data_IF_177519202560
#
_entry.id   IF_177519202560
#
_cell.length_a   1.000
_cell.length_b   1.000
_cell.length_c   1.000
_cell.angle_alpha   90.00
_cell.angle_beta   90.00
_cell.angle_gamma   90.00
#
_symmetry.space_group_name_H-M   'P 1'
#
loop_
_entity.id
_entity.type
_entity.pdbx_description
1 polymer ?
#
# COMPACT_ATOMS: atom_id res chain seq x y z
N UNK A 1 29.57 -2.34 -24.71
CA UNK A 1 28.06 -2.63 -23.81
C UNK A 1 28.10 -3.61 -22.86
N UNK A 2 27.89 -3.86 -21.78
CA UNK A 2 27.13 -5.10 -21.02
C UNK A 2 25.93 -5.77 -22.07
N UNK A 3 25.73 -7.18 -22.55
CA UNK A 3 24.67 -7.50 -22.56
C UNK A 3 23.32 -7.06 -21.55
N UNK A 4 22.55 -7.49 -22.04
CA UNK A 4 21.24 -7.28 -21.40
C UNK A 4 20.94 -8.59 -20.54
N UNK A 5 20.43 -8.27 -19.36
CA UNK A 5 20.40 -9.42 -18.51
C UNK A 5 19.39 -10.71 -19.23
N UNK A 6 19.91 -11.88 -19.26
CA UNK A 6 18.89 -13.21 -19.66
C UNK A 6 19.42 -14.57 -18.78
N UNK A 7 18.46 -15.09 -18.60
CA UNK A 7 18.88 -16.85 -18.47
C UNK A 7 18.72 -17.59 -19.38
N UNK A 8 19.33 -18.02 -20.47
CA UNK A 8 19.09 -18.99 -21.42
C UNK A 8 18.90 -20.37 -20.94
N UNK A 9 19.36 -20.93 -19.78
CA UNK A 9 19.25 -22.21 -19.47
C UNK A 9 17.57 -22.53 -18.83
N UNK A 10 17.07 -21.19 -17.95
CA UNK A 10 15.59 -21.28 -17.29
C UNK A 10 15.00 -21.37 -18.87
N UNK A 11 15.43 -20.18 -19.69
CA UNK A 11 14.36 -19.84 -21.15
C UNK A 11 14.51 -21.71 -22.04
N UNK A 12 15.24 -22.44 -21.65
CA UNK A 12 15.27 -23.62 -22.05
C UNK A 12 14.45 -25.04 -21.41
N UNK A 13 14.97 -24.72 -20.08
CA UNK A 13 13.99 -24.89 -18.99
C UNK A 13 12.64 -25.00 -19.09
N UNK A 14 11.99 -24.01 -19.01
CA UNK A 14 10.72 -23.11 -19.53
C UNK A 14 10.26 -24.50 -20.62
N UNK A 15 10.83 -23.74 -21.95
CA UNK A 15 10.54 -24.62 -23.06
C UNK A 15 10.34 -26.16 -22.89
N UNK A 16 11.42 -26.81 -22.49
CA UNK A 16 11.70 -28.18 -22.32
C UNK A 16 10.85 -28.65 -21.42
N UNK A 17 10.35 -27.98 -20.35
CA UNK A 17 9.22 -28.56 -19.68
C UNK A 17 7.44 -28.35 -20.14
N UNK A 18 7.82 -27.38 -21.41
CA UNK A 18 6.52 -27.44 -21.50
C UNK A 18 5.90 -28.41 -23.21
N UNK A 19 7.30 -28.77 -23.62
CA UNK A 19 7.59 -30.05 -24.81
C UNK A 19 7.54 -31.25 -24.28
N UNK A 20 7.72 -31.77 -22.63
CA UNK A 20 7.83 -32.82 -22.20
C UNK A 20 6.23 -33.03 -21.56
N UNK A 21 5.76 -32.03 -20.83
CA UNK A 21 3.99 -31.84 -19.99
C UNK A 21 3.38 -31.11 -20.68
N UNK A 22 3.03 -30.64 -22.14
CA UNK A 22 2.32 -29.44 -23.03
C UNK A 22 0.98 -29.09 -22.30
N UNK A 23 0.13 -31.02 -21.89
CA UNK A 23 -1.14 -30.67 -21.15
C UNK A 23 -0.98 -29.76 -19.67
N UNK A 24 -0.13 -30.17 -19.38
CA UNK A 24 0.06 -29.37 -17.92
C UNK A 24 0.98 -28.28 -17.36
N UNK A 25 2.17 -28.31 -18.51
CA UNK A 25 2.74 -27.03 -18.15
C UNK A 25 2.15 -25.88 -19.24
N UNK A 26 2.06 -25.91 -19.89
CA UNK A 26 1.71 -24.65 -21.31
C UNK A 26 0.50 -23.86 -20.50
N UNK A 27 -0.45 -24.20 -20.15
CA UNK A 27 -1.51 -23.62 -19.67
C UNK A 27 -1.42 -22.79 -17.97
N UNK A 28 -0.30 -23.57 -17.42
CA UNK A 28 0.17 -22.99 -16.12
C UNK A 28 1.35 -21.43 -17.01
N UNK A 29 2.57 -22.00 -17.71
CA UNK A 29 3.02 -21.01 -17.86
C UNK A 29 2.68 -19.59 -18.70
N UNK A 30 1.85 -20.02 -19.50
CA UNK A 30 1.29 -19.04 -20.71
C UNK A 30 0.23 -18.14 -19.41
N UNK A 31 0.21 -18.11 -18.61
CA UNK A 31 -0.30 -17.36 -17.36
C UNK A 31 0.75 -16.57 -16.61
N UNK A 32 2.17 -16.70 -16.94
CA UNK A 32 2.90 -16.43 -16.15
C UNK A 32 4.07 -15.17 -17.22
N UNK A 33 4.65 -16.14 -18.25
CA UNK A 33 5.05 -15.41 -19.31
C UNK A 33 4.36 -15.01 -20.69
N UNK A 34 5.06 -14.25 -21.08
CA UNK A 34 4.72 -13.78 -22.72
C UNK A 34 5.87 -14.09 -23.58
N UNK A 35 5.64 -14.10 -24.61
CA UNK A 35 6.79 -14.32 -25.93
C UNK A 35 7.81 -13.39 -25.90
N UNK A 36 7.78 -11.86 -25.32
CA UNK A 36 8.45 -10.83 -24.90
C UNK A 36 9.26 -11.31 -23.61
N UNK A 37 8.84 -12.16 -22.79
CA UNK A 37 9.42 -12.57 -21.21
C UNK A 37 10.98 -13.29 -21.55
N UNK A 38 10.78 -13.91 -22.92
CA UNK A 38 12.42 -14.70 -23.49
C UNK A 38 13.46 -13.49 -24.45
N UNK A 39 14.39 -13.85 -24.03
CA UNK A 39 15.61 -13.20 -24.91
C UNK A 39 15.93 -14.38 -26.11
N UNK A 40 15.72 -15.13 -26.29
CA UNK A 40 16.08 -15.87 -27.66
C UNK A 40 15.54 -15.85 -28.00
N UNK A 41 15.37 -15.45 -29.51
CA UNK A 41 14.06 -15.39 -30.65
C UNK A 41 13.55 -16.79 -31.28
N UNK A 42 14.30 -17.98 -30.83
CA UNK A 42 14.13 -18.74 -30.64
C UNK A 42 12.37 -19.50 -29.51
N UNK A 43 13.50 -18.99 -28.32
CA UNK A 43 12.25 -19.65 -27.77
C UNK A 43 11.16 -18.66 -27.71
N UNK A 44 11.27 -17.44 -28.31
CA UNK A 44 10.20 -16.06 -28.10
C UNK A 44 9.20 -16.94 -29.14
N UNK A 45 9.46 -17.79 -30.25
CA UNK A 45 8.87 -18.00 -31.69
C UNK A 45 8.22 -19.09 -30.91
N UNK A 46 8.65 -20.30 -29.97
CA UNK A 46 8.27 -21.70 -30.06
C UNK A 46 7.07 -21.54 -28.71
N UNK A 47 6.91 -20.43 -27.96
CA UNK A 47 6.60 -20.35 -27.08
C UNK A 47 5.01 -19.66 -27.36
N UNK A 48 5.48 -18.47 -28.15
CA UNK A 48 3.83 -18.01 -28.70
C UNK A 48 3.08 -18.90 -29.86
N UNK A 49 4.09 -20.28 -30.26
CA UNK A 49 3.12 -21.09 -31.05
C UNK A 49 2.32 -22.21 -30.56
N UNK A 50 3.26 -22.39 -29.19
CA UNK A 50 2.49 -23.38 -27.94
C UNK A 50 1.09 -22.34 -27.25
N UNK A 51 1.74 -21.17 -26.83
CA UNK A 51 0.74 -20.45 -26.03
C UNK A 51 -0.94 -20.34 -27.30
N UNK A 52 -0.89 -20.22 -28.78
CA UNK A 52 -1.37 -20.18 -30.08
C UNK A 52 -2.70 -21.50 -30.01
N UNK A 53 -1.90 -22.43 -30.02
CA UNK A 53 -2.23 -23.81 -29.50
C UNK A 53 -3.09 -24.02 -28.55
N UNK A 54 -2.68 -23.69 -27.38
CA UNK A 54 -3.18 -23.92 -26.11
C UNK A 54 -4.83 -23.01 -25.92
N UNK A 55 -4.55 -21.79 -26.55
CA UNK A 55 -5.41 -21.06 -26.68
C UNK A 55 -6.78 -21.48 -27.23
N UNK A 56 -6.87 -22.01 -28.68
CA UNK A 56 -7.14 -22.68 -29.59
C UNK A 56 -7.99 -24.11 -29.35
N UNK A 57 -7.85 -24.98 -28.17
CA UNK A 57 -7.62 -25.86 -27.37
C UNK A 57 -7.14 -27.64 -28.23
N UNK A 58 -5.98 -27.21 -29.01
CA UNK A 58 -5.29 -27.68 -30.17
C UNK A 58 -4.72 -29.05 -29.00
N UNK A 59 -4.47 -30.17 -29.64
CA UNK A 59 -4.25 -31.21 -28.75
C UNK A 59 -2.24 -30.81 -29.08
N UNK A 60 -1.52 -30.92 -27.75
CA UNK A 60 0.22 -30.16 -28.19
C UNK A 60 0.78 -31.24 -27.90
N UNK A 61 1.36 -32.24 -28.49
CA UNK A 61 2.27 -32.94 -28.58
C UNK A 61 3.69 -33.03 -29.74
N UNK A 62 4.62 -33.35 -29.17
CA UNK A 62 5.57 -33.11 -30.31
C UNK A 62 5.63 -33.08 -31.76
N UNK A 63 5.14 -34.13 -32.09
CA UNK A 63 3.96 -34.18 -33.36
C UNK A 63 3.59 -33.34 -34.21
N UNK A 64 2.31 -32.84 -33.28
CA UNK A 64 1.78 -31.80 -33.85
C UNK A 64 2.19 -30.28 -33.79
N UNK A 65 3.22 -30.32 -33.02
CA UNK A 65 4.01 -28.79 -32.78
C UNK A 65 4.91 -28.82 -34.01
N UNK A 66 5.91 -29.95 -34.36
CA UNK A 66 6.52 -30.24 -35.62
C UNK A 66 5.96 -29.53 -36.63
N UNK A 67 4.80 -30.33 -37.12
CA UNK A 67 3.73 -30.35 -38.21
C UNK A 67 3.20 -28.52 -38.18
N UNK A 68 2.71 -28.22 -37.14
CA UNK A 68 2.42 -26.43 -36.91
C UNK A 68 3.72 -25.82 -37.63
N UNK A 69 4.65 -25.63 -36.53
CA UNK A 69 6.03 -25.40 -36.83
C UNK A 69 6.32 -25.41 -38.33
N UNK A 70 6.30 -26.67 -39.31
CA UNK A 70 6.51 -26.52 -40.29
C UNK A 70 5.69 -25.99 -41.72
N UNK A 71 4.19 -26.47 -41.53
CA UNK A 71 3.22 -25.39 -41.68
C UNK A 71 3.12 -24.12 -41.94
N UNK A 72 3.44 -23.66 -40.62
CA UNK A 72 4.26 -21.57 -40.69
C UNK A 72 5.46 -21.44 -41.51
N UNK A 73 6.33 -22.69 -41.18
CA UNK A 73 7.66 -22.36 -42.16
C UNK A 73 8.59 -21.85 -41.18
N UNK A 74 8.18 -21.71 -39.76
CA UNK A 74 8.90 -21.20 -38.67
C UNK A 74 10.01 -22.72 -37.97
N UNK A 75 10.25 -23.74 -38.51
CA UNK A 75 11.06 -24.46 -38.10
C UNK A 75 12.35 -24.58 -38.06
N UNK A 76 12.89 -24.16 -39.10
CA UNK A 76 14.14 -23.57 -39.38
C UNK A 76 14.49 -22.51 -38.32
N UNK A 77 13.46 -21.63 -38.04
CA UNK A 77 13.71 -20.05 -37.10
C UNK A 77 13.69 -20.82 -35.46
N UNK A 78 13.15 -21.69 -35.19
CA UNK A 78 13.43 -22.71 -33.64
C UNK A 78 14.15 -23.64 -33.36
N UNK A 79 15.33 -23.62 -34.56
CA UNK A 79 16.35 -24.19 -34.98
C UNK A 79 16.81 -25.66 -35.07
N UNK A 80 15.34 -26.37 -35.84
CA UNK A 80 15.06 -27.59 -36.40
C UNK A 80 14.83 -28.79 -35.66
N UNK A 81 14.23 -29.76 -35.70
CA UNK A 81 14.16 -31.21 -35.19
C UNK A 81 14.82 -31.20 -34.04
N UNK A 82 15.81 -31.43 -34.30
CA UNK A 82 16.92 -31.62 -33.40
C UNK A 82 17.10 -30.50 -32.43
N UNK A 83 17.39 -29.29 -32.58
CA UNK A 83 16.73 -28.72 -31.34
C UNK A 83 15.74 -29.12 -30.20
N UNK A 84 14.45 -29.15 -31.04
CA UNK A 84 13.49 -29.77 -30.17
C UNK A 84 13.84 -30.74 -29.09
N UNK A 85 14.23 -31.74 -30.00
CA UNK A 85 14.29 -33.44 -29.82
C UNK A 85 15.66 -32.79 -28.13
N UNK A 86 16.78 -31.96 -28.50
CA UNK A 86 17.79 -31.97 -27.43
C UNK A 86 17.09 -31.22 -25.98
N UNK A 87 16.38 -29.95 -26.26
CA UNK A 87 15.37 -29.67 -25.11
C UNK A 87 14.58 -30.75 -24.37
N UNK A 88 13.85 -31.86 -25.17
CA UNK A 88 13.58 -32.54 -24.28
C UNK A 88 14.34 -33.59 -24.07
N UNK A 89 15.40 -33.82 -24.47
CA UNK A 89 16.40 -34.73 -23.43
C UNK A 89 17.13 -34.18 -22.08
N UNK A 90 17.71 -32.96 -22.60
CA UNK A 90 18.56 -31.96 -21.45
C UNK A 90 17.36 -32.06 -20.53
N UNK A 91 16.09 -31.64 -20.34
CA UNK A 91 15.06 -31.09 -19.33
C UNK A 91 14.09 -32.36 -19.22
N UNK A 92 14.66 -33.21 -18.11
CA UNK A 92 13.84 -34.60 -17.72
C UNK A 92 12.53 -34.30 -16.60
N UNK A 93 12.77 -33.24 -15.99
CA UNK A 93 11.74 -33.01 -14.70
C UNK A 93 10.91 -31.36 -14.80
N UNK A 94 9.47 -31.76 -15.46
CA UNK A 94 8.69 -30.67 -15.78
C UNK A 94 8.20 -29.96 -14.40
N UNK A 95 8.14 -30.39 -13.44
CA UNK A 95 7.69 -29.83 -11.92
C UNK A 95 8.32 -28.74 -11.84
N UNK A 96 9.78 -28.22 -12.41
CA UNK A 96 10.29 -27.30 -11.84
C UNK A 96 10.27 -25.93 -12.94
N UNK A 97 9.23 -25.80 -13.74
CA UNK A 97 8.81 -25.12 -14.90
C UNK A 97 8.12 -24.23 -14.06
N UNK A 98 7.91 -23.82 -12.88
CA UNK A 98 7.44 -23.02 -12.00
C UNK A 98 8.76 -21.94 -11.57
N UNK A 99 9.61 -22.58 -11.19
CA UNK A 99 11.26 -22.19 -10.83
C UNK A 99 11.98 -21.76 -11.71
N UNK A 100 11.82 -22.23 -13.20
CA UNK A 100 12.37 -21.43 -14.29
C UNK A 100 11.33 -20.43 -14.83
N UNK A 101 10.30 -20.73 -14.92
CA UNK A 101 9.68 -19.02 -14.94
C UNK A 101 9.88 -17.80 -14.26
N UNK A 102 9.86 -18.07 -13.18
CA UNK A 102 10.24 -17.01 -12.17
C UNK A 102 11.51 -16.43 -12.22
N UNK A 103 12.40 -17.26 -12.79
CA UNK A 103 13.99 -17.08 -13.17
C UNK A 103 14.18 -16.52 -14.76
N UNK A 104 12.90 -16.59 -15.25
CA UNK A 104 12.70 -15.50 -16.52
C UNK A 104 12.21 -14.54 -16.49
N UNK A 105 11.45 -14.07 -15.45
CA UNK A 105 10.43 -12.92 -15.12
C UNK A 105 11.33 -12.34 -14.79
N UNK A 106 12.54 -12.68 -13.96
CA UNK A 106 13.48 -11.58 -13.04
C UNK A 106 14.43 -11.13 -14.26
N UNK A 107 14.88 -12.18 -14.89
CA UNK A 107 15.29 -11.39 -16.13
C UNK A 107 15.11 -10.35 -16.78
N UNK A 108 13.64 -10.68 -17.70
CA UNK A 108 12.41 -9.48 -17.80
C UNK A 108 12.51 -8.36 -17.01
N UNK A 109 12.66 -8.78 -15.64
CA UNK A 109 11.94 -7.09 -14.88
C UNK A 109 12.93 -6.24 -15.02
N UNK A 110 14.39 -7.29 -15.05
CA UNK A 110 16.00 -6.68 -14.83
C UNK A 110 15.88 -5.45 -16.41
N UNK A 111 15.67 -6.73 -17.31
CA UNK A 111 15.76 -5.93 -19.01
C UNK A 111 14.44 -4.87 -19.02
N UNK A 112 13.80 -4.47 -18.79
CA UNK A 112 12.25 -3.55 -18.36
C UNK A 112 13.04 -1.61 -17.44
N UNK A 113 13.66 -2.24 -16.32
CA UNK A 113 13.91 -1.43 -15.49
C UNK A 113 15.41 -0.77 -16.42
N UNK A 114 16.30 -1.78 -16.50
CA UNK A 114 17.37 -1.12 -18.11
C UNK A 114 16.98 0.07 -18.76
N UNK A 115 16.13 -0.50 -19.61
CA UNK A 115 15.38 0.21 -20.30
C UNK A 115 14.51 1.67 -20.33
N UNK A 116 13.70 1.33 -18.73
CA UNK A 116 13.70 3.01 -18.55
C UNK A 116 14.36 3.56 -18.06
N UNK A 117 15.86 3.41 -17.27
CA UNK A 117 16.49 3.88 -16.81
C UNK A 117 17.49 4.47 -17.87
N UNK A 118 17.24 3.64 -19.55
CA UNK A 118 18.28 3.77 -20.14
C UNK A 118 17.61 5.13 -21.12
N UNK A 119 16.35 5.00 -21.52
CA UNK A 119 15.62 5.91 -22.20
C UNK A 119 15.12 7.22 -21.25
N UNK A 120 15.37 7.27 -19.94
CA UNK A 120 15.00 8.01 -19.19
C UNK A 120 16.60 9.27 -18.70
N UNK A 121 17.94 8.38 -19.21
CA UNK A 121 18.64 9.08 -19.46
C UNK A 121 18.91 9.71 -20.79
N UNK A 122 17.97 9.07 -22.01
CA UNK A 122 18.22 9.65 -23.04
C UNK A 122 17.32 10.80 -23.02
N UNK A 123 16.21 11.15 -22.38
CA UNK A 123 15.13 12.30 -22.30
C UNK A 123 15.57 13.35 -21.39
N UNK A 124 16.80 12.77 -20.28
CA UNK A 124 17.20 13.88 -19.73
C UNK A 124 18.25 14.79 -20.20
N UNK A 125 19.45 13.79 -21.13
CA UNK A 125 19.74 14.84 -22.47
C UNK A 125 19.68 15.60 -22.86
N UNK A 126 18.39 15.08 -23.42
CA UNK A 126 17.33 16.56 -24.55
C UNK A 126 16.87 17.42 -23.75
N UNK A 127 16.46 17.49 -22.27
CA UNK A 127 15.45 18.24 -21.44
C UNK A 127 14.72 18.08 -21.20
N UNK A 128 14.06 17.02 -21.62
CA UNK A 128 12.77 16.60 -21.87
C UNK A 128 12.33 15.52 -20.40
N UNK A 129 13.53 15.04 -19.81
CA UNK A 129 12.51 13.98 -18.83
C UNK A 129 12.13 14.67 -17.61
N UNK A 130 10.94 13.99 -17.17
CA UNK A 130 10.56 14.30 -15.92
C UNK A 130 11.17 13.13 -14.72
N UNK A 131 11.56 13.49 -13.93
CA UNK A 131 12.29 12.20 -13.00
C UNK A 131 10.83 11.62 -12.28
N UNK A 132 10.10 12.05 -11.91
CA UNK A 132 8.59 11.61 -11.80
C UNK A 132 8.34 10.53 -12.65
N UNK A 133 8.43 10.76 -13.93
CA UNK A 133 7.87 9.77 -15.28
C UNK A 133 8.67 8.66 -14.90
N UNK A 134 9.89 8.71 -15.17
CA UNK A 134 10.80 7.17 -14.71
C UNK A 134 10.44 6.47 -13.45
N UNK A 135 10.45 7.31 -12.31
CA UNK A 135 9.98 6.80 -11.11
C UNK A 135 8.80 6.07 -10.93
N UNK A 136 7.95 6.59 -11.67
CA UNK A 136 6.53 6.01 -11.98
C UNK A 136 6.35 4.79 -12.72
N UNK A 137 7.20 4.22 -13.65
CA UNK A 137 7.52 3.49 -14.65
C UNK A 137 8.27 2.20 -13.49
N UNK A 138 9.21 2.86 -12.97
CA UNK A 138 10.35 1.98 -11.97
C UNK A 138 8.85 1.91 -10.94
N UNK A 139 8.07 2.08 -10.57
CA UNK A 139 7.11 1.82 -9.94
C UNK A 139 6.14 0.98 -9.99
N UNK A 140 5.63 0.75 -11.41
CA UNK A 140 4.88 0.01 -12.15
C UNK A 140 5.12 -1.56 -12.40
N UNK A 141 6.24 -1.45 -12.23
CA UNK A 141 7.38 -2.71 -12.85
C UNK A 141 7.06 -3.79 -11.23
N UNK A 142 7.23 -2.78 -10.19
CA UNK A 142 7.22 -3.34 -8.57
C UNK A 142 5.82 -3.61 -8.12
N UNK A 143 4.89 -3.21 -8.65
CA UNK A 143 3.87 -3.78 -8.25
C UNK A 143 3.62 -4.64 -9.22
N UNK A 144 3.27 -6.16 -8.56
CA UNK A 144 3.54 -7.29 -9.29
C UNK A 144 1.62 -7.33 -9.71
N UNK A 145 1.19 -7.67 -10.94
CA UNK A 145 0.19 -7.84 -12.15
C UNK A 145 -0.86 -8.87 -10.82
N UNK A 146 -1.91 -8.06 -10.21
CA UNK A 146 -2.54 -9.17 -9.71
C UNK A 146 -3.22 -10.09 -10.88
N UNK A 147 -2.65 -11.53 -10.30
CA UNK A 147 -3.74 -12.28 -11.57
C UNK A 147 -5.00 -12.32 -11.23
N UNK A 148 -5.65 -12.47 -12.06
CA UNK A 148 -7.77 -12.17 -11.80
C UNK A 148 -7.54 -13.50 -11.72
N UNK A 149 -7.63 -13.32 -10.06
CA UNK A 149 -9.00 -14.34 -9.49
C UNK A 149 -10.29 -14.73 -9.72
N UNK A 150 -10.62 -15.93 -10.22
CA UNK A 150 -12.42 -16.17 -10.28
C UNK A 150 -13.62 -15.41 -9.17
N UNK A 151 -14.68 -15.18 -9.36
CA UNK A 151 -15.24 -14.64 -8.31
C UNK A 151 -15.29 -15.97 -7.57
N UNK A 152 -15.49 -16.87 -8.01
CA UNK A 152 -15.57 -18.67 -7.23
C UNK A 152 -14.54 -18.59 -6.21
N UNK A 153 -13.12 -18.62 -6.60
CA UNK A 153 -12.22 -17.96 -5.58
C UNK A 153 -12.16 -17.08 -4.59
N UNK A 154 -12.61 -15.96 -5.34
CA UNK A 154 -12.22 -14.88 -4.05
C UNK A 154 -13.64 -15.02 -3.09
N UNK A 155 -14.55 -15.67 -3.29
CA UNK A 155 -15.94 -16.30 -2.89
C UNK A 155 -15.27 -17.54 -1.35
N UNK A 156 -14.24 -18.09 -1.89
CA UNK A 156 -14.08 -19.37 -0.94
C UNK A 156 -12.65 -18.59 0.17
N UNK A 157 -11.82 -17.71 -0.70
CA UNK A 157 -11.15 -17.50 0.41
C UNK A 157 -11.93 -16.45 1.17
N UNK A 158 -12.97 -15.50 1.02
CA UNK A 158 -13.63 -14.71 1.81
C UNK A 158 -14.11 -15.29 2.68
N UNK A 159 -14.77 -16.95 2.42
CA UNK A 159 -15.46 -17.96 3.70
C UNK A 159 -14.42 -18.23 4.57
N UNK A 160 -13.60 -18.53 4.03
CA UNK A 160 -12.00 -19.24 4.77
C UNK A 160 -11.33 -17.82 5.67
N UNK A 161 -11.28 -17.00 5.10
CA UNK A 161 -10.98 -15.60 6.26
C UNK A 161 -12.16 -15.35 7.41
N UNK A 162 -13.62 -15.63 6.91
CA UNK A 162 -14.77 -15.54 8.09
C UNK A 162 -14.07 -16.70 9.33
N UNK A 163 -14.06 -17.63 8.99
CA UNK A 163 -14.03 -19.09 9.63
C UNK A 163 -12.63 -18.82 10.63
N UNK A 164 -11.40 -18.63 9.75
CA UNK A 164 -10.55 -18.17 10.91
C UNK A 164 -10.53 -16.64 11.51
N UNK A 165 -11.17 -16.36 11.74
CA UNK A 165 -11.34 -14.51 12.33
C UNK A 165 -10.75 -13.69 11.78
N UNK A 166 -10.18 -13.59 9.94
CA UNK A 166 -9.21 -12.89 9.99
C UNK A 166 -9.74 -12.06 8.52
N UNK A 167 -10.99 -11.74 9.13
CA UNK A 167 -11.51 -10.76 8.62
C UNK A 167 -11.38 -9.16 8.65
N UNK A 168 -10.18 -8.39 7.71
CA UNK A 168 -9.25 -7.18 8.22
C UNK A 168 -8.30 -7.66 9.35
N UNK A 169 -7.30 -6.69 8.98
CA UNK A 169 -6.14 -7.00 9.96
C UNK A 169 -5.99 -6.37 10.83
N UNK A 170 -5.83 -4.75 10.70
CA UNK A 170 -5.58 -3.42 11.16
C UNK A 170 -6.65 -3.08 12.92
N UNK A 171 -5.82 -3.24 14.01
CA UNK A 171 -7.32 -2.65 14.38
C UNK A 171 -7.16 -1.19 14.36
N UNK A 172 -8.46 -0.90 15.45
CA UNK A 172 -8.30 0.56 15.51
C UNK A 172 -7.61 1.09 16.57
N UNK A 173 -7.62 2.32 16.86
CA UNK A 173 -6.77 2.99 18.27
C UNK A 173 -6.66 2.69 19.41
N UNK A 174 -8.39 1.92 19.88
CA UNK A 174 -8.25 1.02 20.83
C UNK A 174 -9.43 -0.19 20.62
N UNK A 175 -9.04 -0.87 21.50
CA UNK A 175 -10.26 -1.80 21.30
C UNK A 175 -11.58 -2.11 21.51
N UNK A 176 -12.20 -0.61 22.30
CA UNK A 176 -13.62 -0.56 21.99
C UNK A 176 -13.95 -0.04 20.70
N UNK A 177 -13.11 0.28 19.90
CA UNK A 177 -13.45 0.67 18.32
C UNK A 177 -13.09 -0.58 17.56
N UNK A 178 -12.62 -1.57 18.21
CA UNK A 178 -11.89 -2.26 17.14
C UNK A 178 -13.59 -3.77 17.52
N UNK A 179 -13.76 -3.97 18.53
CA UNK A 179 -15.05 -4.60 18.66
C UNK A 179 -16.32 -3.67 17.99
N UNK A 180 -16.12 -2.84 18.47
CA UNK A 180 -17.79 -2.20 17.60
C UNK A 180 -17.77 -1.89 16.16
N UNK A 181 -16.39 -1.93 15.46
CA UNK A 181 -16.33 -1.56 14.01
C UNK A 181 -15.91 -2.80 13.62
N UNK A 182 -15.20 -3.73 13.55
CA UNK A 182 -14.38 -4.57 13.04
C UNK A 182 -13.20 -3.90 13.26
N UNK A 183 -12.16 -5.14 12.79
CA UNK A 183 -10.61 -4.66 12.10
C UNK A 183 -11.24 -3.97 10.83
N UNK A 184 -9.92 -3.17 10.52
CA UNK A 184 -9.93 -2.22 9.06
C UNK A 184 -9.08 -3.23 7.81
N UNK A 185 -9.50 -3.26 7.05
CA UNK A 185 -9.28 -3.90 5.83
C UNK A 185 -8.06 -3.52 5.08
N UNK A 186 -8.84 -2.56 3.65
CA UNK A 186 -7.82 -2.21 2.99
C UNK A 186 -8.43 -1.08 2.75
N UNK A 187 -8.58 0.13 3.44
CA UNK A 187 -9.36 1.04 3.48
C UNK A 187 -8.54 2.00 3.55
N UNK A 188 -9.18 3.66 2.73
CA UNK A 188 -8.75 4.95 2.48
C UNK A 188 -9.21 5.78 3.61
N UNK A 189 -8.75 5.95 4.82
CA UNK A 189 -8.92 6.44 5.40
C UNK A 189 -8.99 8.36 5.63
N UNK A 190 -9.99 8.78 6.07
CA UNK A 190 -9.64 10.21 5.84
C UNK A 190 -10.35 10.77 7.62
N UNK A 191 -8.96 11.04 8.11
CA UNK A 191 -9.07 11.93 9.53
C UNK A 191 -8.98 13.18 9.75
N UNK A 192 -9.87 13.70 9.25
CA UNK A 192 -10.34 15.39 9.35
C UNK A 192 -10.87 16.24 11.19
N UNK A 193 -10.04 17.38 11.15
CA UNK A 193 -10.11 17.61 12.45
C UNK A 193 -9.87 19.18 12.51
N UNK A 194 -10.40 20.37 12.86
CA UNK A 194 -10.27 21.80 13.24
C UNK A 194 -8.94 21.71 14.05
N UNK A 195 -7.92 23.16 13.95
CA UNK A 195 -6.50 22.46 14.66
C UNK A 195 -6.77 22.63 16.18
N UNK A 196 -5.63 22.32 16.26
CA UNK A 196 -5.60 21.79 17.95
C UNK A 196 -6.76 20.91 18.63
N UNK A 197 -7.57 20.58 17.75
CA UNK A 197 -8.42 19.06 18.40
C UNK A 197 -7.66 17.84 18.74
N UNK A 198 -6.58 17.69 18.20
CA UNK A 198 -5.06 16.70 18.78
C UNK A 198 -5.08 15.56 17.84
N UNK A 199 -5.62 16.07 16.46
CA UNK A 199 -5.63 14.98 15.22
C UNK A 199 -4.36 14.21 15.40
N UNK A 200 -3.28 14.73 15.34
CA UNK A 200 -2.22 14.47 15.25
C UNK A 200 -1.55 13.16 16.40
N UNK A 201 -2.48 13.62 17.40
CA UNK A 201 -1.76 13.16 18.94
C UNK A 201 -2.65 11.54 18.82
N UNK A 202 -3.94 11.55 18.01
CA UNK A 202 -4.75 10.13 17.57
C UNK A 202 -3.73 9.51 16.95
N UNK A 203 -3.84 9.74 15.84
CA UNK A 203 -3.03 8.83 14.64
C UNK A 203 -1.57 8.82 15.62
N UNK A 204 -0.84 9.09 16.02
CA UNK A 204 0.26 8.42 17.38
C UNK A 204 -0.09 7.75 18.26
N UNK A 205 -1.15 7.98 18.82
CA UNK A 205 -1.69 6.89 19.50
C UNK A 205 -2.33 6.02 19.26
N UNK A 206 -2.72 6.10 17.80
CA UNK A 206 -2.88 4.91 16.43
C UNK A 206 -1.90 3.81 16.83
N UNK A 207 -0.97 4.79 16.08
CA UNK A 207 0.60 4.25 15.65
C UNK A 207 1.14 2.93 16.86
N UNK A 208 0.84 3.99 17.78
CA UNK A 208 1.54 2.99 19.42
C UNK A 208 0.26 1.84 19.24
N UNK A 209 -0.42 1.98 19.40
CA UNK A 209 -1.32 0.36 19.62
C UNK A 209 -1.24 -0.08 18.58
N UNK A 210 -0.77 0.46 17.15
CA UNK A 210 -0.53 -0.76 16.22
C UNK A 210 1.00 -1.95 15.79
N UNK A 211 2.18 -0.76 16.52
CA UNK A 211 2.97 -1.58 17.23
C UNK A 211 3.02 -2.57 18.58
N UNK A 212 2.58 -1.85 19.22
CA UNK A 212 2.25 -2.85 20.59
C UNK A 212 0.93 -4.14 20.19
N UNK A 213 0.44 -4.00 18.76
CA UNK A 213 0.03 -5.43 18.64
C UNK A 213 1.14 -6.23 17.24
N UNK A 214 1.88 -5.54 17.49
CA UNK A 214 3.33 -6.17 16.47
C UNK A 214 3.10 -5.92 14.85
N UNK A 215 2.50 -4.81 14.59
CA UNK A 215 2.16 -4.59 13.38
C UNK A 215 2.66 -3.30 13.11
N UNK A 216 3.30 -3.07 11.76
CA UNK A 216 4.11 -1.78 11.33
C UNK A 216 3.40 -1.09 10.69
N UNK A 217 3.80 0.39 10.91
CA UNK A 217 2.58 1.34 10.73
C UNK A 217 3.79 3.05 10.23
N UNK A 218 4.27 2.83 9.11
CA UNK A 218 5.08 4.28 9.32
C UNK A 218 4.37 5.41 9.09
N UNK A 219 4.59 6.11 9.40
CA UNK A 219 4.52 7.41 9.27
C UNK A 219 5.14 9.18 8.30
N UNK A 220 4.44 9.34 6.92
CA UNK A 220 4.81 10.47 6.65
C UNK A 220 4.47 11.81 7.03
N UNK A 221 5.35 12.04 8.07
CA UNK A 221 5.53 13.47 8.65
C UNK A 221 5.23 15.00 8.02
N UNK A 222 4.21 15.42 7.06
CA UNK A 222 4.63 16.15 6.06
C UNK A 222 4.62 17.62 6.59
N UNK A 223 4.18 17.77 7.99
CA UNK A 223 3.44 19.17 8.56
C UNK A 223 4.60 19.07 10.17
N UNK A 224 5.17 18.29 10.57
CA UNK A 224 5.81 18.12 11.70
C UNK A 224 7.03 17.52 11.82
N UNK A 225 8.10 17.94 12.44
CA UNK A 225 9.61 17.57 12.68
C UNK A 225 9.49 16.09 13.36
N UNK A 226 10.30 15.31 13.24
CA UNK A 226 10.27 14.17 14.05
C UNK A 226 10.92 14.60 15.41
N UNK A 227 11.41 15.58 15.54
CA UNK A 227 11.73 16.00 16.88
C UNK A 227 11.05 17.51 17.50
N UNK A 228 9.72 17.25 16.91
CA UNK A 228 8.24 17.52 17.51
C UNK A 228 7.28 16.67 17.95
N UNK A 229 7.66 15.38 16.91
CA UNK A 229 6.76 13.89 17.54
C UNK A 229 7.15 13.90 18.41
N UNK A 230 8.88 13.62 18.80
CA UNK A 230 8.63 12.73 20.33
C UNK A 230 8.53 13.34 21.27
N UNK A 231 8.26 14.24 21.68
CA UNK A 231 7.89 14.98 23.06
C UNK A 231 5.89 14.34 23.29
N UNK A 232 5.26 14.19 21.77
CA UNK A 232 4.28 13.79 22.29
C UNK A 232 4.15 12.43 22.24
N UNK A 233 4.76 11.59 21.51
CA UNK A 233 4.90 10.62 22.03
C UNK A 233 5.74 9.61 23.15
N UNK A 234 6.31 10.91 23.71
CA UNK A 234 6.49 10.63 25.61
C UNK A 234 5.49 10.79 26.33
N UNK A 235 4.82 11.71 25.81
CA UNK A 235 3.82 12.36 26.98
C UNK A 235 2.76 11.13 26.44
N UNK A 236 2.44 10.13 25.77
CA UNK A 236 1.54 9.08 25.16
C UNK A 236 1.93 8.54 26.86
N UNK A 237 3.04 8.14 27.27
CA UNK A 237 3.62 7.37 28.13
C UNK A 237 3.03 8.01 29.76
N UNK A 238 2.52 8.61 29.56
CA UNK A 238 2.48 9.53 31.19
C UNK A 238 3.62 10.61 31.58
N UNK A 239 3.83 11.02 30.88
CA UNK A 239 4.82 12.49 30.88
C UNK A 239 4.40 13.38 30.67
N UNK A 240 3.95 14.61 31.56
CA UNK A 240 3.22 15.96 31.06
C UNK A 240 4.60 16.55 30.29
N UNK A 241 4.64 16.66 29.33
CA UNK A 241 6.16 17.19 28.31
C UNK A 241 5.78 18.35 28.22
N UNK A 242 4.71 18.98 28.36
CA UNK A 242 4.04 20.51 28.03
C UNK A 242 4.55 20.88 29.02
N UNK A 243 4.50 20.77 30.26
CA UNK A 243 4.29 21.17 31.41
C UNK A 243 6.17 21.38 31.19
N UNK A 244 7.01 20.46 31.16
CA UNK A 244 8.54 20.75 31.54
C UNK A 244 8.75 21.54 30.27
N UNK A 245 8.63 21.96 29.52
CA UNK A 245 8.41 22.69 28.36
C UNK A 245 8.87 24.10 28.63
N UNK A 246 7.00 24.43 29.44
CA UNK A 246 6.99 25.43 29.38
C UNK A 246 7.48 26.27 31.01
N UNK A 247 7.89 25.46 31.92
CA UNK A 247 8.34 25.37 33.05
C UNK A 247 10.24 25.64 32.86
N UNK A 248 10.29 25.55 31.77
CA UNK A 248 12.28 25.40 31.30
C UNK A 248 13.19 23.91 31.90
N UNK A 249 12.37 23.72 32.77
CA UNK A 249 13.14 22.32 33.60
C UNK A 249 12.31 21.02 33.26
N UNK A 250 12.97 20.15 33.79
CA UNK A 250 12.64 19.07 34.27
C UNK A 250 12.90 18.48 35.98
N UNK A 251 12.30 17.80 36.36
CA UNK A 251 12.78 16.54 38.22
C UNK A 251 12.98 15.51 37.48
N UNK A 252 14.13 15.09 38.29
CA UNK A 252 15.06 13.79 38.57
C UNK A 252 13.66 12.66 38.13
N UNK A 253 12.78 12.69 38.63
CA UNK A 253 11.37 11.72 38.49
C UNK A 253 10.86 11.83 36.86
N UNK A 254 10.69 13.44 36.33
CA UNK A 254 10.14 13.52 35.05
C UNK A 254 11.26 12.80 34.19
N UNK A 255 12.65 13.21 34.49
CA UNK A 255 13.56 12.83 33.49
C UNK A 255 13.78 11.16 33.34
N UNK A 256 13.61 10.44 34.94
CA UNK A 256 13.35 9.04 34.85
C UNK A 256 12.34 8.60 34.06
N UNK A 257 11.29 8.61 34.06
CA UNK A 257 10.24 8.55 33.15
C UNK A 257 10.27 8.94 31.91
N UNK A 258 10.62 9.85 31.43
CA UNK A 258 10.99 10.17 29.98
C UNK A 258 11.84 8.90 29.56
N UNK A 259 13.15 8.53 30.20
CA UNK A 259 13.99 7.59 29.84
C UNK A 259 13.47 6.35 29.73
N UNK A 260 12.85 6.48 30.26
CA UNK A 260 11.46 4.95 30.69
C UNK A 260 10.52 4.64 29.24
N UNK A 261 9.96 5.79 29.36
CA UNK A 261 8.99 5.56 27.59
C UNK A 261 10.05 6.14 26.51
N UNK A 262 11.27 6.81 26.48
CA UNK A 262 11.87 6.41 25.39
C UNK A 262 12.49 5.44 25.06
N UNK A 263 12.89 4.87 25.62
CA UNK A 263 13.20 2.91 25.89
C UNK A 263 11.95 2.15 25.34
N UNK A 264 10.97 2.35 25.88
CA UNK A 264 9.93 1.78 25.04
C UNK A 264 9.39 1.88 23.84
N UNK A 265 9.38 3.33 23.95
CA UNK A 265 9.46 3.77 21.98
C UNK A 265 10.03 2.92 21.53
N UNK A 266 11.66 2.98 21.52
CA UNK A 266 12.58 2.60 20.77
C UNK A 266 12.65 1.13 20.17
N UNK A 267 11.90 0.67 21.46
CA UNK A 267 11.73 -1.14 21.34
C UNK A 267 10.48 -1.32 20.20
N UNK A 268 9.74 -0.32 19.92
CA UNK A 268 8.55 -0.34 18.80
C UNK A 268 8.94 0.06 17.17
N UNK A 269 10.67 0.35 16.92
CA UNK A 269 10.84 0.45 16.12
C UNK A 269 10.03 1.62 14.78
N UNK A 270 9.62 2.17 15.58
CA UNK A 270 8.68 3.44 14.64
C UNK A 270 9.38 3.87 13.66
N UNK A 271 8.80 4.13 12.27
CA UNK A 271 9.56 4.58 11.08
C UNK A 271 8.69 5.39 10.87
N UNK A 272 9.63 6.97 11.40
CA UNK A 272 8.64 8.31 10.84
C UNK A 272 9.90 9.01 9.56
N UNK A 273 8.97 9.20 8.65
CA UNK A 273 9.91 10.44 7.32
C UNK A 273 9.14 11.58 7.91
N UNK A 274 10.30 12.57 8.26
CA UNK A 274 9.71 14.52 8.14
C UNK A 274 10.59 15.05 7.05
N UNK A 275 10.22 14.35 5.96
CA UNK A 275 10.14 15.25 4.66
C UNK A 275 8.85 15.92 3.98
N UNK A 276 9.29 16.83 3.50
CA UNK A 276 7.95 17.46 2.51
C UNK A 276 8.05 16.52 1.44
N UNK A 277 6.91 15.41 0.83
CA UNK A 277 6.81 14.73 -0.37
C UNK A 277 6.02 15.50 -1.11
N UNK A 278 5.91 15.36 -2.60
CA UNK A 278 5.17 14.93 -3.81
C UNK A 278 4.29 13.84 -3.76
N UNK A 279 3.18 13.61 -4.84
CA UNK A 279 2.30 12.08 -4.14
C UNK A 279 3.77 11.18 -5.18
N UNK A 280 4.21 11.18 -6.06
CA UNK A 280 5.02 9.98 -6.74
C UNK A 280 6.02 10.18 -5.35
N UNK A 281 7.10 10.87 -4.87
CA UNK A 281 7.77 10.84 -3.37
C UNK A 281 6.77 9.51 -2.44
N UNK A 282 5.75 9.97 -2.23
CA UNK A 282 4.59 9.07 -1.45
C UNK A 282 4.57 7.87 -2.24
N UNK A 283 4.67 7.74 -3.10
CA UNK A 283 4.17 6.00 -3.70
C UNK A 283 4.84 5.33 -3.55
N UNK A 284 6.50 5.86 -3.92
CA UNK A 284 7.56 5.58 -4.10
C UNK A 284 8.03 4.56 -2.59
N UNK A 285 8.17 5.89 -1.48
CA UNK A 285 8.07 5.37 -0.01
C UNK A 285 7.36 4.29 0.55
N UNK A 286 6.07 4.47 0.22
CA UNK A 286 5.10 3.33 0.29
C UNK A 286 4.86 1.96 -0.38
N UNK A 287 5.70 1.89 -1.31
CA UNK A 287 5.78 0.46 -1.54
C UNK A 287 7.10 0.34 -1.00
N UNK A 288 8.26 1.10 -0.74
CA UNK A 288 9.60 0.29 0.19
C UNK A 288 8.94 0.09 1.50
N UNK A 289 8.08 1.02 2.13
CA UNK A 289 7.40 0.76 3.33
C UNK A 289 7.20 -0.81 3.04
N UNK A 290 5.61 -1.03 2.07
CA UNK A 290 5.35 -2.36 2.35
C UNK A 290 5.88 -3.46 2.36
N UNK A 291 7.18 -3.50 1.30
CA UNK A 291 7.87 -4.37 1.09
C UNK A 291 9.04 -4.53 2.03
N UNK A 292 9.01 -3.91 3.31
CA UNK A 292 9.57 -3.85 4.71
C UNK A 292 8.59 -4.54 6.11
N UNK A 293 7.50 -4.54 5.15
CA UNK A 293 6.27 -5.14 5.70
C UNK A 293 5.69 -4.80 6.61
N UNK A 294 4.94 -3.40 6.11
CA UNK A 294 4.29 -2.09 6.77
C UNK A 294 2.47 -2.88 6.35
N UNK A 295 1.73 -2.48 7.56
CA UNK A 295 0.39 -3.32 7.71
C UNK A 295 -0.22 -2.02 7.24
N UNK A 296 -0.31 -0.81 7.78
CA UNK A 296 -1.09 0.36 7.43
C UNK A 296 0.23 1.71 7.08
N UNK A 297 -0.50 2.37 7.12
CA UNK A 297 0.41 3.76 6.16
C UNK A 297 -0.30 4.84 7.13
N UNK A 298 0.58 5.84 7.40
CA UNK A 298 -0.24 7.28 8.22
C UNK A 298 0.53 8.36 6.84
N UNK A 299 -0.10 9.48 6.76
CA UNK A 299 0.05 10.87 5.90
C UNK A 299 -0.44 11.73 6.92
N UNK A 300 0.44 12.61 7.65
CA UNK A 300 0.27 13.82 8.08
C UNK A 300 0.72 14.94 7.44
N UNK A 301 0.01 16.00 6.20
CA UNK A 301 -1.34 15.87 6.13
C UNK A 301 -1.68 16.12 4.83
N UNK A 302 -2.76 15.72 4.03
CA UNK A 302 -2.85 16.85 2.90
C UNK A 302 -2.42 18.13 2.27
N UNK A 303 -2.85 18.54 2.74
CA UNK A 303 -2.55 19.99 2.98
C UNK A 303 -0.78 20.26 2.76
N UNK A 304 -0.30 19.50 3.25
CA UNK A 304 1.74 19.75 3.11
C UNK A 304 1.74 18.43 1.92
N UNK A 305 1.23 18.14 1.15
CA UNK A 305 1.69 17.18 -0.07
C UNK A 305 1.90 18.21 -1.25
N UNK A 306 3.22 18.14 -1.37
CA UNK A 306 3.72 19.37 -2.67
C UNK A 306 2.97 18.93 -4.02
N UNK A 307 3.03 20.21 -4.67
CA UNK A 307 2.37 20.25 -6.05
C UNK A 307 2.90 19.22 -7.44
N UNK A 308 3.94 18.48 -7.09
CA UNK A 308 5.68 17.88 -8.12
C UNK A 308 5.27 18.96 -9.53
N UNK A 309 5.82 18.30 -10.44
CA UNK A 309 5.90 18.82 -11.71
C UNK A 309 4.64 18.72 -12.59
N UNK A 310 3.36 18.08 -11.90
CA UNK A 310 1.95 17.93 -12.57
C UNK A 310 1.20 19.58 -12.01
N UNK A 311 1.36 20.12 -13.56
CA UNK A 311 0.61 21.68 -13.68
C UNK A 311 -0.98 21.19 -13.33
N UNK A 312 -1.34 22.02 -12.00
CA UNK A 312 -2.91 21.70 -12.29
C UNK A 312 -3.72 23.10 -11.75
N UNK A 313 -4.93 23.57 -12.74
CA UNK A 313 -5.67 24.47 -12.81
C UNK A 313 -5.97 25.54 -11.33
N UNK A 314 -5.89 24.76 -10.65
CA UNK A 314 -6.45 25.02 -9.17
C UNK A 314 -5.88 23.83 -8.24
N UNK A 315 -6.16 24.54 -6.94
CA UNK A 315 -5.94 23.40 -5.50
C UNK A 315 -6.90 22.31 -5.64
N UNK A 316 -7.75 22.62 -5.94
CA UNK A 316 -8.96 21.29 -5.76
C UNK A 316 -8.79 20.27 -6.75
N UNK A 317 -8.50 21.08 -8.00
CA UNK A 317 -8.31 19.35 -8.83
C UNK A 317 -6.91 18.97 -8.48
N UNK A 318 -5.98 19.42 -7.90
CA UNK A 318 -4.80 19.13 -7.37
C UNK A 318 -4.54 18.21 -6.00
N UNK A 319 -6.03 18.43 -5.09
CA UNK A 319 -6.42 17.55 -4.11
C UNK A 319 -6.93 16.67 -4.38
N UNK A 320 -7.78 16.66 -5.36
CA UNK A 320 -8.64 15.86 -6.35
C UNK A 320 -7.88 14.68 -6.86
N UNK A 321 -6.99 14.78 -7.35
CA UNK A 321 -6.04 13.57 -7.99
C UNK A 321 -5.08 13.35 -6.87
N UNK A 322 -4.63 13.96 -5.69
CA UNK A 322 -3.72 13.37 -4.87
C UNK A 322 -4.47 12.26 -4.15
N UNK A 323 -5.71 11.95 -3.91
CA UNK A 323 -6.90 11.72 -3.24
C UNK A 323 -7.02 10.18 -4.08
N UNK A 324 -7.39 10.61 -5.49
CA UNK A 324 -7.43 9.12 -6.25
C UNK A 324 -6.30 8.91 -6.69
N UNK A 325 -4.95 9.23 -6.97
CA UNK A 325 -3.56 8.53 -7.21
C UNK A 325 -3.24 7.11 -5.16
N UNK A 326 -3.68 8.38 -4.16
CA UNK A 326 -3.55 7.49 -3.08
C UNK A 326 -4.78 6.31 -2.80
N UNK A 327 -5.88 6.34 -3.36
CA UNK A 327 -6.79 5.62 -3.49
C UNK A 327 -6.33 4.27 -4.13
N UNK A 328 -5.60 4.73 -5.69
CA UNK A 328 -4.80 3.78 -6.13
C UNK A 328 -3.72 3.09 -5.29
N UNK A 329 -3.26 3.93 -5.03
CA UNK A 329 -2.04 3.03 -4.02
C UNK A 329 -2.21 1.74 -2.97
N UNK A 330 -3.31 2.71 -2.38
CA UNK A 330 -4.24 1.35 -1.36
C UNK A 330 -4.37 0.49 -2.25
N UNK A 331 -4.89 0.04 -3.14
CA UNK A 331 -5.27 -1.02 -4.07
C UNK A 331 -4.16 -1.90 -4.27
N UNK A 332 -3.47 -0.90 -5.04
CA UNK A 332 -2.00 -1.61 -5.41
C UNK A 332 -1.13 -2.76 -4.46
N UNK A 333 -1.54 -1.88 -3.08
CA UNK A 333 -0.63 -2.09 -1.72
C UNK A 333 -1.41 -3.23 -1.08
N UNK A 334 -2.10 -3.40 -1.08
CA UNK A 334 -3.60 -3.90 -0.30
C UNK A 334 -3.33 -3.81 1.57
N UNK A 335 -3.33 -2.30 1.67
CA UNK A 335 -2.93 -2.26 2.70
C UNK A 335 -3.99 -0.90 3.12
N UNK A 336 -4.44 -0.38 4.35
CA UNK A 336 -5.00 0.63 4.85
C UNK A 336 -4.45 2.31 4.63
N UNK A 337 -4.91 3.12 4.54
CA UNK A 337 -4.15 4.61 4.22
C UNK A 337 -4.75 5.36 5.17
N UNK A 338 -4.24 6.00 6.01
CA UNK A 338 -4.70 6.94 6.94
C UNK A 338 -4.16 7.96 6.58
N UNK A 339 -5.21 9.03 5.93
CA UNK A 339 -4.25 10.58 5.62
C UNK A 339 -5.32 11.47 6.52
N UNK A 340 -4.56 12.71 7.24
CA UNK A 340 -4.78 13.15 8.57
C UNK A 340 -5.35 15.03 7.01
N UNK A 341 -6.47 15.43 7.21
CA UNK A 341 -6.82 16.52 6.52
C UNK A 341 -7.53 17.36 7.50
N UNK A 342 -7.73 19.13 7.02
CA UNK A 342 -8.08 19.87 7.47
C UNK A 342 -9.78 20.24 6.92
N UNK A 343 -10.54 20.39 7.81
CA UNK A 343 -11.66 20.89 7.56
C UNK A 343 -12.15 22.25 7.10
N UNK A 344 -12.82 23.03 5.79
CA UNK A 344 -13.26 24.13 5.69
C UNK A 344 -14.23 25.02 6.49
N UNK A 345 -14.58 25.98 5.98
CA UNK A 345 -15.34 26.48 7.60
C UNK A 345 -16.64 26.10 7.22
N UNK A 346 -17.11 25.01 6.65
CA UNK A 346 -18.34 24.06 6.54
C UNK A 346 -18.49 22.42 7.03
N UNK A 347 -17.25 22.44 7.65
CA UNK A 347 -16.80 21.30 8.17
C UNK A 347 -16.97 20.05 7.35
N UNK A 348 -16.31 20.76 5.71
CA UNK A 348 -15.93 19.53 4.88
C UNK A 348 -14.62 19.70 4.51
N UNK A 349 -13.99 18.58 3.88
CA UNK A 349 -12.36 18.34 4.06
C UNK A 349 -12.20 19.42 3.24
N UNK A 350 -11.21 20.30 3.44
CA UNK A 350 -10.72 21.69 2.69
C UNK A 350 -10.17 21.31 1.06
N UNK A 351 -10.75 22.03 0.04
CA UNK A 351 -10.14 21.80 -1.04
C UNK A 351 -10.12 20.52 -1.74
N UNK A 352 -11.17 19.42 -1.45
CA UNK A 352 -11.83 18.55 -2.45
C UNK A 352 -13.12 18.06 -2.63
N UNK A 353 -13.28 17.94 -3.42
CA UNK A 353 -14.48 17.69 -3.86
C UNK A 353 -14.87 16.13 -4.00
N UNK A 354 -14.00 15.62 -4.30
CA UNK A 354 -13.90 14.03 -4.50
C UNK A 354 -13.74 13.09 -3.26
N UNK A 355 -12.90 13.80 -2.00
CA UNK A 355 -12.54 13.17 -0.98
C UNK A 355 -14.31 11.94 -0.77
N UNK A 356 -15.03 12.28 -0.56
CA UNK A 356 -16.67 11.84 -0.06
C UNK A 356 -16.73 10.50 -1.45
N UNK A 357 -16.29 10.53 -2.93
CA UNK A 357 -16.21 9.23 -3.66
C UNK A 357 -15.36 8.45 -3.33
N UNK A 358 -13.89 9.12 -3.31
CA UNK A 358 -12.65 7.85 -3.05
C UNK A 358 -12.41 7.47 -1.98
N UNK A 359 -12.49 8.32 -0.55
CA UNK A 359 -12.19 7.43 0.68
C UNK A 359 -13.79 6.33 0.64
N UNK A 360 -13.09 5.38 1.61
CA UNK A 360 -13.83 4.17 1.94
C UNK A 360 -14.19 4.60 3.77
N UNK A 361 -13.56 5.18 4.43
CA UNK A 361 -13.95 5.57 5.67
C UNK A 361 -13.22 7.15 5.91
N UNK A 362 -14.87 8.41 6.49
CA UNK A 362 -14.60 9.61 6.89
C UNK A 362 -14.80 9.77 8.50
N UNK A 363 -13.66 10.58 8.48
CA UNK A 363 -14.11 10.61 10.28
C UNK A 363 -13.72 11.99 10.68
N UNK A 364 -14.51 12.50 11.13
CA UNK A 364 -14.74 14.28 11.92
C UNK A 364 -14.19 13.91 13.35
N UNK A 365 -13.15 14.52 13.69
CA UNK A 365 -12.85 14.80 14.92
C UNK A 365 -13.43 16.15 15.55
N UNK A 366 -14.53 16.39 16.39
CA UNK A 366 -14.74 17.93 16.86
C UNK A 366 -14.74 18.14 18.18
N UNK A 367 -14.50 19.08 18.51
CA UNK A 367 -14.93 19.38 20.18
C UNK A 367 -16.15 19.43 20.38
N UNK A 368 -16.51 19.30 21.53
CA UNK A 368 -18.26 19.01 22.00
C UNK A 368 -18.15 20.33 22.46
N UNK A 369 -19.67 20.77 21.57
CA UNK A 369 -19.84 22.51 21.42
C UNK A 369 -20.40 23.02 23.16
N UNK A 370 -20.37 23.71 24.01
CA UNK A 370 -21.26 24.42 25.17
C UNK A 370 -22.14 24.00 25.21
N UNK A 371 -22.81 24.32 24.04
CA UNK A 371 -24.68 24.17 23.84
C UNK A 371 -25.00 22.55 23.69
N UNK A 372 -23.68 21.80 23.44
CA UNK A 372 -24.22 20.55 23.59
C UNK A 372 -24.32 20.81 21.37
N UNK A 373 -24.92 18.76 21.26
CA UNK A 373 -25.09 18.92 19.62
C UNK A 373 -25.91 17.51 20.26
N UNK A 374 -26.75 17.89 19.24
CA UNK A 374 -27.98 16.70 18.34
C UNK A 374 -27.37 15.83 17.97
N UNK A 375 -27.73 14.31 17.98
CA UNK A 375 -27.15 13.28 17.45
C UNK A 375 -27.72 12.51 17.45
N UNK A 376 -28.53 11.29 16.30
CA UNK A 376 -29.37 10.12 16.52
C UNK A 376 -30.35 10.59 17.57
N UNK A 377 -31.14 11.92 17.40
CA UNK A 377 -32.10 11.94 18.84
C UNK A 377 -31.89 12.80 19.86
N UNK A 378 -31.08 12.16 20.46
CA UNK A 378 -29.98 12.95 21.48
C UNK A 378 -29.49 13.79 21.91
N UNK A 379 -29.57 14.68 22.86
CA UNK A 379 -29.04 16.17 23.05
C UNK A 379 -27.33 14.83 23.67
N UNK A 380 -26.45 15.97 23.46
CA UNK A 380 -24.91 15.42 24.29
C UNK A 380 -24.42 16.61 24.39
N UNK A 381 -24.17 16.66 25.53
CA UNK A 381 -23.75 18.21 26.33
C UNK A 381 -22.30 17.67 26.61
N UNK A 382 -21.22 18.98 26.79
CA UNK A 382 -19.90 18.20 26.98
C UNK A 382 -19.96 18.08 28.34
N UNK A 383 -19.08 16.62 28.54
CA UNK A 383 -19.13 16.75 29.81
C UNK A 383 -17.60 16.94 30.92
N UNK A 384 -18.12 17.80 31.47
CA UNK A 384 -16.98 19.07 32.30
C UNK A 384 -16.52 18.11 33.93
N UNK A 385 -16.95 16.66 34.04
CA UNK A 385 -16.53 15.96 34.98
C UNK A 385 -14.96 15.05 34.41
N UNK A 386 -14.70 15.27 33.35
CA UNK A 386 -13.07 14.81 32.63
C UNK A 386 -12.13 15.84 32.60
N UNK A 387 -11.36 15.52 32.92
CA UNK A 387 -9.68 16.13 32.65
C UNK A 387 -9.67 16.17 31.12
N UNK A 388 -9.39 16.99 30.81
CA UNK A 388 -8.78 17.81 29.24
C UNK A 388 -9.94 18.08 28.67
N UNK A 389 -10.13 17.47 26.85
CA UNK A 389 -10.95 18.16 26.04
C UNK A 389 -12.42 17.16 26.02
N UNK A 390 -13.78 17.37 26.04
CA UNK A 390 -14.83 16.41 25.62
C UNK A 390 -15.03 16.40 24.02
N UNK A 391 -14.42 15.39 22.99
CA UNK A 391 -14.28 15.45 21.47
C UNK A 391 -15.17 14.32 20.90
N UNK A 392 -16.08 14.79 19.57
CA UNK A 392 -16.54 14.17 19.23
C UNK A 392 -15.94 13.39 18.07
N UNK A 393 -16.38 12.03 17.93
CA UNK A 393 -15.43 11.92 16.77
C UNK A 393 -16.64 10.69 15.96
N UNK A 394 -16.73 11.44 14.86
CA UNK A 394 -18.59 10.97 13.99
C UNK A 394 -17.84 10.58 12.82
N UNK A 395 -18.20 9.39 12.03
CA UNK A 395 -18.11 8.59 10.78
C UNK A 395 -19.37 9.48 9.83
N UNK A 396 -18.57 10.24 9.32
CA UNK A 396 -19.54 10.85 7.76
C UNK A 396 -19.48 10.00 7.16
N UNK A 397 -18.85 8.85 6.82
CA UNK A 397 -18.89 7.74 6.09
C UNK A 397 -18.21 6.70 6.42
N UNK A 398 -18.64 5.59 6.30
CA UNK A 398 -17.78 4.29 6.36
C UNK A 398 -18.70 3.18 5.60
N UNK A 399 -17.83 2.47 4.45
CA UNK A 399 -18.34 1.91 3.34
C UNK A 399 -18.65 0.12 3.83
N UNK A 400 -17.68 -0.02 4.81
CA UNK A 400 -17.39 -1.30 4.77
C UNK A 400 -18.17 -1.56 6.31
N UNK A 401 -18.98 -0.97 6.91
CA UNK A 401 -19.54 -1.31 8.45
C UNK A 401 -20.70 0.26 8.63
N UNK A 402 -20.71 0.25 10.18
CA UNK A 402 -21.68 1.20 10.59
C UNK A 402 -20.89 2.33 10.72
N UNK A 403 -21.43 3.80 10.79
CA UNK A 403 -21.35 5.01 10.58
C UNK A 403 -21.40 6.05 12.16
N UNK A 404 -20.88 5.29 13.53
CA UNK A 404 -21.30 6.11 14.41
C UNK A 404 -20.87 7.08 15.25
N UNK A 405 -21.23 7.37 16.14
CA UNK A 405 -20.16 8.62 16.61
C UNK A 405 -20.21 8.17 18.49
N UNK A 406 -18.54 8.41 18.39
CA UNK A 406 -17.97 7.62 19.53
C UNK A 406 -18.17 9.18 20.51
N UNK A 407 -18.06 9.48 21.55
CA UNK A 407 -17.44 10.28 22.65
C UNK A 407 -16.37 9.92 23.48
N UNK A 408 -15.49 10.78 23.02
CA UNK A 408 -13.86 10.62 23.35
C UNK A 408 -13.41 12.14 24.40
N UNK A 409 -12.11 11.49 25.36
CA UNK A 409 -11.71 12.63 25.95
C UNK A 409 -10.39 12.70 25.48
N UNK A 410 -10.38 13.39 25.49
CA UNK A 410 -8.45 14.22 25.00
C UNK A 410 -8.00 14.73 26.16
N UNK A 411 -6.67 14.49 26.64
CA UNK A 411 -5.86 14.45 27.87
C UNK A 411 -4.46 15.32 27.10
N UNK A 412 -4.86 16.63 26.46
CA UNK A 412 -3.56 17.29 26.20
C UNK A 412 -2.57 17.19 26.88
N UNK A 413 -2.37 17.28 27.91
CA UNK A 413 -0.89 17.48 28.72
C UNK A 413 -0.39 16.22 28.41
N UNK A 414 -0.95 15.18 27.79
CA UNK A 414 -0.91 13.37 27.65
C UNK A 414 -0.79 12.84 26.21
N UNK A 415 -1.24 13.75 25.69
CA UNK A 415 -1.58 13.42 24.40
C UNK A 415 -2.24 12.43 24.13
N UNK A 416 -3.41 12.38 25.28
CA UNK A 416 -3.93 11.13 25.24
C UNK A 416 -5.02 11.17 25.26
N UNK A 417 -5.76 10.00 24.19
CA UNK A 417 -7.16 9.47 23.71
C UNK A 417 -7.67 8.64 25.21
N UNK A 418 -9.29 8.91 25.19
CA UNK A 418 -9.87 7.70 25.91
C UNK A 418 -11.16 7.63 25.35
N UNK A 419 -12.03 6.49 24.61
CA UNK A 419 -13.12 6.22 24.27
C UNK A 419 -13.89 6.22 25.86
N UNK A 420 -14.95 7.06 25.66
CA UNK A 420 -16.23 7.50 26.88
C UNK A 420 -17.33 6.23 26.55
N UNK A 421 -17.69 6.76 25.65
CA UNK A 421 -19.01 6.15 24.93
C UNK A 421 -19.65 6.19 23.49
N UNK A 422 -20.32 5.03 23.12
CA UNK A 422 -20.74 5.25 21.62
C UNK A 422 -22.41 5.56 22.23
N UNK A 423 -22.24 6.95 21.11
CA UNK A 423 -23.63 7.47 21.03
C UNK A 423 -25.12 7.00 20.20
N UNK A 424 -24.33 6.04 19.85
CA UNK A 424 -25.66 5.43 18.97
C UNK A 424 -25.57 3.76 19.25
#
# INVERSE_FOLDING_TARGET
>A
MKDMPNNLEAEKGVIGSCLLEPNRVVPKVTQLLTENSFTDRKHQVLFSVLKEMNQSNQTIDSIVLLEELDKRKLLNMVGGKEYLLNLMDTFVISSHSEHYSNLVLESEKLRKEINILSNGLKTSYNGDSSTEEILSQLISLNIKEKKEQSLDELGEQFINNCIAGEVGKCPWWCDDWTNKLGKITTDLIILHAPRSTGKTALMLQWMLHLHNNKMKSPLASLEMLRAELMPRLIANYGVNTYFMRSRGFATDNEITNSREANQKIKLLNLTIRDKAMDISEIKAWSISEKQKGADMLFIDNLLCIKEGNKHYDNKTTMYDNIIRELKQLRDDLEIPICLLAHPNAENKIAYSSSVENFADIIIFLMECPPEGVKISGKHILPNYDITGKHLLCKFQKNRNGISPTASIQFEGDYQRFKHLEWID
#
